data_IF_557444476436
#
_entry.id   IF_557444476436
#
_cell.length_a   1.000
_cell.length_b   1.000
_cell.length_c   1.000
_cell.angle_alpha   90.00
_cell.angle_beta   90.00
_cell.angle_gamma   90.00
#
_symmetry.space_group_name_H-M   'P 1'
#
loop_
_entity.id
_entity.type
_entity.pdbx_description
1 polymer ?
#
# COMPACT_ATOMS: atom_id res chain seq x y z
N UNK A 1 -3.38 5.80 -21.32
CA UNK A 1 -2.57 5.79 -20.27
C UNK A 1 -3.01 5.04 -19.25
N UNK A 2 -2.68 3.96 -18.95
CA UNK A 2 -3.18 3.64 -17.52
C UNK A 2 -2.44 3.23 -16.51
N UNK A 3 -2.38 3.39 -15.41
CA UNK A 3 -1.52 3.37 -14.05
C UNK A 3 -1.95 2.33 -13.03
N UNK A 4 -1.11 1.42 -12.87
CA UNK A 4 -0.73 0.71 -11.83
C UNK A 4 -0.56 1.09 -10.20
N UNK A 5 -1.46 1.28 -8.97
CA UNK A 5 -1.05 1.44 -7.70
C UNK A 5 -0.79 0.01 -7.61
N UNK A 6 1.22 -0.54 -7.31
CA UNK A 6 1.46 -2.04 -7.14
C UNK A 6 2.44 -1.96 -5.37
N UNK A 7 1.84 -2.59 -4.87
CA UNK A 7 2.56 -3.09 -3.75
C UNK A 7 2.15 -4.50 -2.89
N UNK A 8 2.54 -4.50 -1.95
CA UNK A 8 1.99 -5.68 -1.05
C UNK A 8 0.98 -5.35 -0.19
N UNK A 9 0.49 -6.36 0.50
CA UNK A 9 -1.30 -6.09 1.02
C UNK A 9 -1.33 -5.49 2.14
N UNK A 10 -1.79 -4.41 2.49
CA UNK A 10 -2.31 -3.79 3.40
C UNK A 10 -1.17 -2.81 3.49
N UNK A 11 -0.68 -2.09 2.80
CA UNK A 11 0.80 -0.58 3.20
C UNK A 11 0.00 0.22 2.24
N UNK A 12 -1.69 0.54 2.54
CA UNK A 12 -2.06 1.80 2.37
C UNK A 12 -2.12 1.90 0.73
N UNK A 13 -2.24 1.10 0.13
CA UNK A 13 -2.68 1.65 -1.29
C UNK A 13 -3.88 2.17 -1.87
N UNK A 14 -4.87 1.58 -1.25
CA UNK A 14 -6.22 1.86 -1.18
C UNK A 14 -6.31 3.45 -0.92
N UNK A 15 -5.52 3.94 0.42
CA UNK A 15 -5.70 5.17 1.09
C UNK A 15 -5.07 5.97 -0.14
N UNK A 16 -3.99 5.50 -0.60
CA UNK A 16 -3.38 6.97 -1.57
C UNK A 16 -3.92 6.77 -2.99
N UNK A 17 -4.68 5.68 -3.40
CA UNK A 17 -5.99 5.85 -4.34
C UNK A 17 -6.98 7.33 -4.22
N UNK A 18 -7.41 6.97 -2.84
CA UNK A 18 -8.60 8.05 -2.59
C UNK A 18 -7.78 9.65 -2.64
N UNK A 19 -6.84 9.04 -2.51
CA UNK A 19 -5.92 10.56 -2.06
C UNK A 19 -5.95 11.39 -3.57
N UNK A 20 -5.58 10.04 -4.23
CA UNK A 20 -4.67 10.20 -5.43
C UNK A 20 -6.40 10.87 -6.36
N UNK A 21 -7.98 10.36 -5.98
CA UNK A 21 -9.07 11.15 -6.52
C UNK A 21 -9.30 12.18 -5.68
N UNK A 22 -8.73 12.63 -4.96
CA UNK A 22 -8.77 14.21 -4.11
C UNK A 22 -7.99 15.21 -5.16
N UNK A 23 -6.82 14.47 -5.06
CA UNK A 23 -6.15 15.57 -5.88
C UNK A 23 -6.35 15.79 -6.86
N UNK A 24 -6.71 14.56 -7.77
CA UNK A 24 -7.55 15.09 -9.68
C UNK A 24 -8.33 15.96 -9.52
N UNK A 25 -9.73 15.77 -8.51
CA UNK A 25 -11.04 16.44 -8.39
C UNK A 25 -10.38 18.18 -8.12
N UNK A 26 -9.40 18.12 -6.87
CA UNK A 26 -9.56 19.39 -6.34
C UNK A 26 -7.86 20.13 -7.09
N UNK A 27 -7.39 19.88 -7.51
CA UNK A 27 -5.93 20.19 -8.44
C UNK A 27 -6.21 20.54 -10.21
N UNK A 28 -6.75 19.47 -10.60
CA UNK A 28 -7.00 18.80 -11.54
C UNK A 28 -8.34 19.41 -12.22
N UNK A 29 -9.05 19.48 -11.83
CA UNK A 29 -10.83 19.48 -11.99
C UNK A 29 -11.34 18.62 -13.21
N UNK A 30 -10.64 17.11 -12.66
CA UNK A 30 -11.51 15.79 -13.12
C UNK A 30 -12.44 15.42 -12.27
N UNK A 31 -13.27 14.59 -13.10
CA UNK A 31 -14.26 14.29 -12.09
C UNK A 31 -14.17 12.45 -12.45
N UNK A 32 -14.21 12.26 -11.02
CA UNK A 32 -13.33 11.23 -10.11
C UNK A 32 -14.09 9.94 -10.10
N UNK A 33 -14.81 8.60 -10.56
CA UNK A 33 -15.55 7.40 -10.16
C UNK A 33 -14.47 6.78 -9.52
N UNK A 34 -14.44 5.83 -7.95
CA UNK A 34 -13.45 5.07 -7.99
C UNK A 34 -14.80 3.86 -7.27
N UNK A 35 -14.20 2.78 -7.86
CA UNK A 35 -14.63 1.65 -7.73
C UNK A 35 -14.00 0.60 -6.73
N UNK A 36 -14.46 0.11 -6.24
CA UNK A 36 -14.03 -0.93 -4.53
C UNK A 36 -14.46 -2.21 -4.43
N UNK A 37 -14.18 -2.98 -5.17
CA UNK A 37 -14.11 -4.63 -4.84
C UNK A 37 -14.05 -4.67 -3.47
N UNK A 38 -14.68 -4.99 -2.65
CA UNK A 38 -14.53 -6.31 -1.55
C UNK A 38 -15.61 -7.34 -1.01
N UNK A 39 -14.85 -8.04 -0.50
CA UNK A 39 -15.26 -9.54 0.12
C UNK A 39 -16.33 -8.95 0.87
N UNK A 40 -16.40 -7.90 1.61
CA UNK A 40 -17.70 -7.64 2.42
C UNK A 40 -18.58 -6.50 1.85
N UNK A 41 -18.78 -6.12 0.98
CA UNK A 41 -19.78 -5.62 -0.52
C UNK A 41 -18.93 -4.49 -0.99
N UNK A 42 -19.20 -4.40 -2.44
CA UNK A 42 -18.94 -3.40 -3.41
C UNK A 42 -19.01 -2.02 -2.85
N UNK A 43 -18.56 -0.94 -3.34
CA UNK A 43 -18.96 0.57 -3.53
C UNK A 43 -18.03 1.07 -4.41
N UNK A 44 -19.28 1.99 -4.88
CA UNK A 44 -18.65 3.35 -5.58
C UNK A 44 -18.85 4.49 -4.90
N UNK A 45 -17.57 5.49 -4.99
CA UNK A 45 -17.19 6.77 -5.04
C UNK A 45 -17.33 7.28 -5.68
N UNK A 46 -18.03 9.11 -6.25
CA UNK A 46 -17.45 9.91 -7.03
C UNK A 46 -17.36 11.38 -6.41
N UNK A 47 -16.82 11.48 -6.97
CA UNK A 47 -16.17 12.76 -6.62
C UNK A 47 -15.96 13.30 -7.88
N UNK A 48 -15.98 14.92 -7.97
CA UNK A 48 -16.57 15.55 -9.33
C UNK A 48 -17.20 17.35 -8.91
N UNK A 49 -16.69 17.91 -10.45
CA UNK A 49 -17.48 19.16 -10.42
C UNK A 49 -18.90 19.33 -11.33
N UNK A 50 -19.87 19.77 -10.84
CA UNK A 50 -21.18 20.42 -11.35
C UNK A 50 -21.73 21.67 -10.51
N UNK A 51 -21.71 22.71 -11.84
CA UNK A 51 -21.70 23.69 -11.90
C UNK A 51 -20.63 24.36 -10.99
N UNK A 52 -19.84 24.41 -11.20
CA UNK A 52 -18.44 25.10 -10.13
C UNK A 52 -18.25 24.68 -8.92
N UNK A 53 -19.14 23.79 -8.15
CA UNK A 53 -19.32 23.03 -6.60
C UNK A 53 -18.48 21.65 -6.98
N UNK A 54 -18.31 21.02 -5.65
CA UNK A 54 -17.43 19.76 -5.78
C UNK A 54 -18.53 19.29 -5.17
N UNK A 55 -19.20 17.94 -5.58
CA UNK A 55 -20.18 17.39 -5.06
C UNK A 55 -19.44 15.83 -5.62
N UNK A 56 -20.34 15.49 -4.28
CA UNK A 56 -20.25 13.72 -4.50
C UNK A 56 -21.03 12.88 -4.09
N UNK A 57 -20.95 11.45 -4.35
CA UNK A 57 -22.19 10.48 -3.82
C UNK A 57 -21.00 9.24 -3.43
N UNK A 58 -21.81 8.39 -3.18
CA UNK A 58 -20.95 7.14 -2.52
C UNK A 58 -22.58 5.94 -2.53
N UNK A 59 -22.44 4.95 -3.59
CA UNK A 59 -23.55 3.74 -3.78
C UNK A 59 -22.63 2.27 -3.16
N UNK A 60 -23.21 1.99 -2.06
CA UNK A 60 -22.75 0.68 -1.08
C UNK A 60 -23.72 -0.45 -2.59
N UNK A 61 -23.03 -1.66 -1.94
CA UNK A 61 -23.78 -2.85 -2.33
C UNK A 61 -23.77 -2.53 -3.92
N UNK A 62 -22.53 -2.01 -4.99
CA UNK A 62 -22.82 -1.82 -5.90
C UNK A 62 -22.62 -2.79 -7.16
N UNK A 63 -23.40 -2.95 -7.84
CA UNK A 63 -22.78 -4.34 -8.60
C UNK A 63 -22.02 -3.62 -10.04
N UNK A 64 -21.65 -4.39 -10.68
CA UNK A 64 -20.68 -4.27 -11.82
C UNK A 64 -21.31 -2.98 -13.04
N UNK A 65 -22.52 -3.84 -12.92
CA UNK A 65 -23.61 -2.95 -14.36
C UNK A 65 -23.71 -1.91 -13.97
N UNK A 66 -24.43 -1.80 -12.64
CA UNK A 66 -24.93 -0.26 -12.12
C UNK A 66 -23.60 0.68 -12.04
N UNK A 67 -22.58 0.26 -11.84
CA UNK A 67 -21.17 1.22 -12.06
C UNK A 67 -20.96 1.61 -13.33
N UNK A 68 -20.88 0.73 -14.30
CA UNK A 68 -20.90 0.68 -15.74
C UNK A 68 -21.75 1.51 -16.45
N UNK A 69 -23.11 1.45 -15.70
CA UNK A 69 -24.04 2.50 -15.92
C UNK A 69 -23.73 3.67 -15.81
N UNK A 70 -23.45 3.76 -14.82
CA UNK A 70 -23.24 5.77 -14.34
C UNK A 70 -21.73 6.29 -14.56
N UNK A 71 -20.81 5.36 -15.03
CA UNK A 71 -19.48 5.36 -15.73
C UNK A 71 -19.71 5.99 -17.06
N UNK A 72 -20.62 5.57 -17.57
CA UNK A 72 -21.23 5.65 -19.18
C UNK A 72 -22.08 6.95 -19.26
N UNK A 73 -23.00 7.16 -18.35
CA UNK A 73 -23.38 7.97 -18.33
C UNK A 73 -23.16 9.66 -17.58
N UNK A 74 -22.13 9.45 -16.73
CA UNK A 74 -21.05 10.29 -16.53
C UNK A 74 -20.27 11.13 -17.77
N UNK A 75 -20.18 9.55 -18.91
CA UNK A 75 -19.25 9.70 -19.59
C UNK A 75 -19.88 10.40 -20.86
N UNK A 76 -20.98 10.39 -21.03
CA UNK A 76 -21.84 11.26 -22.31
C UNK A 76 -22.10 12.45 -21.68
N UNK A 77 -22.33 12.59 -20.42
CA UNK A 77 -22.41 14.17 -19.99
C UNK A 77 -21.74 14.89 -19.81
N UNK A 78 -20.60 14.29 -19.49
CA UNK A 78 -19.42 15.22 -19.19
C UNK A 78 -18.01 14.84 -20.15
N UNK A 79 -17.85 13.81 -20.66
CA UNK A 79 -16.62 13.68 -21.92
C UNK A 79 -16.18 12.66 -21.02
N UNK A 80 -16.08 11.69 -21.93
CA UNK A 80 -14.76 10.36 -21.27
C UNK A 80 -13.56 11.15 -20.82
N UNK A 81 -13.21 11.84 -21.53
CA UNK A 81 -11.72 12.46 -21.19
C UNK A 81 -11.49 12.90 -19.84
N UNK A 82 -12.43 13.70 -19.13
CA UNK A 82 -12.72 14.26 -17.82
C UNK A 82 -13.47 13.57 -16.85
N UNK A 83 -13.82 12.33 -17.05
CA UNK A 83 -14.34 11.17 -16.27
C UNK A 83 -13.19 10.16 -15.70
N UNK A 84 -12.29 10.09 -14.88
CA UNK A 84 -11.36 9.22 -14.29
C UNK A 84 -12.00 8.00 -13.89
N UNK A 85 -11.95 6.82 -13.85
CA UNK A 85 -12.29 5.70 -13.48
C UNK A 85 -10.69 4.94 -12.97
N UNK A 86 -11.08 5.14 -11.03
CA UNK A 86 -10.22 4.12 -10.48
C UNK A 86 -10.95 2.97 -9.85
N UNK A 87 -9.94 2.00 -9.89
CA UNK A 87 -10.18 0.80 -9.29
C UNK A 87 -9.54 0.37 -8.21
N UNK A 88 -10.22 -0.11 -7.00
CA UNK A 88 -9.33 -0.43 -6.18
C UNK A 88 -9.70 -2.18 -5.81
N UNK A 89 -9.18 -3.02 -5.08
CA UNK A 89 -9.65 -4.67 -4.76
C UNK A 89 -9.93 -5.36 -5.83
N UNK A 90 -9.83 -5.15 -6.95
CA UNK A 90 -10.52 -6.16 -8.28
C UNK A 90 -9.15 -6.63 -8.59
N UNK A 91 -8.77 -7.93 -8.92
CA UNK A 91 -7.78 -8.61 -9.47
C UNK A 91 -7.83 -7.96 -10.96
N UNK A 92 -7.01 -7.88 -11.68
CA UNK A 92 -6.81 -7.36 -13.21
C UNK A 92 -7.56 -8.26 -14.35
N UNK A 93 -7.11 -9.78 -14.43
CA UNK A 93 -8.38 -10.06 -15.04
C UNK A 93 -9.52 -10.62 -15.36
N UNK A 94 -10.07 -10.36 -13.84
CA UNK A 94 -11.47 -10.01 -13.45
C UNK A 94 -12.28 -8.54 -13.56
N UNK A 95 -11.57 -7.85 -14.19
CA UNK A 95 -12.35 -6.39 -14.62
C UNK A 95 -13.13 -6.74 -15.71
N UNK A 96 -14.52 -6.34 -15.43
CA UNK A 96 -15.43 -6.02 -16.64
C UNK A 96 -14.58 -5.62 -17.87
N UNK A 97 -15.10 -6.28 -19.18
CA UNK A 97 -14.47 -5.34 -20.21
C UNK A 97 -15.11 -4.18 -20.61
N UNK A 98 -16.31 -3.93 -19.88
CA UNK A 98 -16.77 -2.08 -19.92
C UNK A 98 -16.07 -1.33 -18.99
N UNK A 99 -15.33 -1.71 -17.96
CA UNK A 99 -14.68 -1.12 -16.89
C UNK A 99 -13.13 -0.80 -17.91
N UNK A 100 -12.21 -1.55 -18.96
CA UNK A 100 -11.37 -1.43 -19.25
C UNK A 100 -10.69 -0.08 -19.23
N UNK A 101 -11.18 0.57 -19.26
CA UNK A 101 -10.85 2.13 -20.04
C UNK A 101 -10.73 2.64 -18.29
N UNK A 102 -10.11 2.20 -16.98
CA UNK A 102 -9.63 2.50 -16.21
C UNK A 102 -8.88 3.39 -16.79
N UNK A 103 -8.13 4.79 -15.44
CA UNK A 103 -6.44 5.71 -15.38
C UNK A 103 -6.08 4.61 -14.27
N UNK A 104 -6.91 4.29 -13.19
CA UNK A 104 -5.29 3.71 -11.97
C UNK A 104 -6.25 2.46 -11.55
N UNK A 105 -5.59 1.66 -11.01
CA UNK A 105 -5.63 0.38 -10.49
C UNK A 105 -4.96 0.13 -9.58
N UNK A 106 -5.88 0.20 -8.10
CA UNK A 106 -4.71 -0.29 -6.82
C UNK A 106 -4.86 -1.84 -6.65
N UNK A 107 -3.36 -2.48 -7.19
CA UNK A 107 -3.74 -4.02 -7.26
C UNK A 107 -2.69 -4.30 -6.26
N UNK A 108 -2.87 -5.43 -5.73
CA UNK A 108 -1.64 -6.38 -5.02
C UNK A 108 -0.40 -6.77 -6.23
N UNK A 109 0.78 -6.83 -5.62
CA UNK A 109 1.89 -7.39 -7.10
C UNK A 109 1.33 -8.38 -7.49
N UNK A 110 0.70 -9.43 -6.92
CA UNK A 110 0.38 -10.88 -7.08
C UNK A 110 -0.46 -10.79 -7.91
N UNK A 111 -1.01 -9.97 -8.48
CA UNK A 111 -2.32 -10.14 -9.60
C UNK A 111 -2.06 -9.16 -11.05
N UNK A 112 -0.73 -8.85 -11.40
CA UNK A 112 -0.84 -7.95 -12.39
C UNK A 112 -0.95 -8.72 -13.51
N UNK A 113 -0.95 -8.01 -14.45
CA UNK A 113 -0.73 -9.03 -15.94
C UNK A 113 0.99 -8.71 -16.26
N UNK A 114 1.52 -9.75 -16.98
CA UNK A 114 2.73 -9.65 -17.32
C UNK A 114 3.01 -8.48 -17.75
N UNK A 115 4.59 -8.21 -17.55
CA UNK A 115 5.12 -6.93 -18.04
C UNK A 115 4.40 -6.63 -19.34
N UNK A 116 4.49 -7.58 -20.33
CA UNK A 116 4.55 -6.96 -22.07
C UNK A 116 2.82 -6.95 -22.55
N UNK A 117 1.88 -7.33 -21.56
CA UNK A 117 0.63 -7.58 -21.90
C UNK A 117 -0.11 -5.84 -22.35
N UNK A 118 -0.07 -4.84 -22.03
CA UNK A 118 -0.08 -3.20 -22.58
C UNK A 118 1.20 -1.95 -22.61
N UNK A 119 2.01 -1.78 -24.05
CA UNK A 119 2.62 -0.92 -23.77
C UNK A 119 2.86 0.26 -23.55
N UNK A 120 1.34 0.65 -22.80
CA UNK A 120 0.81 1.85 -22.44
C UNK A 120 0.62 2.00 -20.79
N UNK A 121 0.75 0.88 -19.85
CA UNK A 121 0.56 0.99 -18.67
C UNK A 121 2.16 1.23 -17.98
N UNK A 122 1.68 2.11 -16.81
CA UNK A 122 3.04 2.65 -15.72
C UNK A 122 2.44 1.70 -14.48
N UNK A 123 3.49 1.17 -14.34
CA UNK A 123 3.55 0.52 -12.90
C UNK A 123 4.22 1.56 -11.78
N UNK A 124 3.44 1.75 -10.88
CA UNK A 124 3.81 2.44 -9.94
C UNK A 124 4.00 1.92 -8.35
N UNK A 125 5.22 1.52 -7.44
CA UNK A 125 5.25 0.67 -6.42
C UNK A 125 5.19 1.56 -5.40
N UNK A 126 4.29 1.02 -4.37
CA UNK A 126 3.97 1.76 -3.01
C UNK A 126 4.75 0.45 -2.25
N UNK A 127 5.71 1.01 -1.65
CA UNK A 127 6.39 0.39 -0.76
C UNK A 127 6.27 -0.20 0.79
N UNK A 128 6.68 -1.35 1.21
CA UNK A 128 6.36 -1.36 2.57
C UNK A 128 6.62 -0.20 3.68
N UNK A 129 6.17 0.31 4.68
CA UNK A 129 6.60 0.75 5.72
C UNK A 129 7.73 0.77 6.54
N UNK A 130 8.67 1.92 6.77
CA UNK A 130 9.63 1.81 7.22
C UNK A 130 9.41 1.57 9.44
N UNK A 131 9.86 1.11 9.73
CA UNK A 131 9.78 0.75 11.54
C UNK A 131 9.19 2.01 12.59
N UNK A 132 10.80 3.07 11.56
CA UNK A 132 10.22 4.64 12.10
C UNK A 132 9.08 5.22 11.62
N UNK A 133 8.51 5.01 10.39
CA UNK A 133 7.19 5.98 10.00
C UNK A 133 5.75 5.17 10.46
N UNK A 134 6.24 3.88 10.99
CA UNK A 134 4.73 2.64 11.34
C UNK A 134 4.90 3.38 13.03
N UNK A 135 6.18 3.31 13.31
CA UNK A 135 6.12 3.91 15.27
C UNK A 135 5.51 5.69 15.08
N UNK A 136 5.74 6.08 14.09
CA UNK A 136 5.30 7.50 14.25
C UNK A 136 3.76 7.51 14.09
N UNK A 137 3.32 6.65 13.35
CA UNK A 137 2.00 6.22 13.07
C UNK A 137 1.12 6.26 13.87
N UNK A 138 1.74 4.73 14.66
CA UNK A 138 1.53 4.21 16.17
C UNK A 138 1.31 5.23 16.99
N UNK A 139 2.13 6.06 17.02
CA UNK A 139 1.88 7.43 18.59
C UNK A 139 1.14 8.06 17.94
N UNK A 140 0.78 8.88 16.53
CA UNK A 140 0.30 10.14 16.73
C UNK A 140 -1.29 9.31 15.93
N UNK A 141 -0.95 8.53 15.36
CA UNK A 141 -2.53 8.12 14.62
C UNK A 141 -3.18 6.89 16.10
N UNK A 142 -2.46 6.23 16.28
CA UNK A 142 -3.03 4.63 16.74
C UNK A 142 -3.18 4.87 18.14
N UNK A 143 -2.08 6.29 18.83
CA UNK A 143 -2.28 6.19 20.18
C UNK A 143 -1.56 5.02 20.64
N UNK A 144 -0.76 4.70 20.42
CA UNK A 144 0.02 3.20 20.87
C UNK A 144 1.04 3.50 21.50
N UNK A 145 0.95 2.95 22.73
CA UNK A 145 1.96 2.87 23.77
C UNK A 145 3.67 2.03 22.81
N UNK A 146 4.58 2.48 23.84
CA UNK A 146 6.43 1.79 23.22
C UNK A 146 5.74 0.41 22.98
N UNK A 147 5.92 -0.08 23.85
CA UNK A 147 6.24 -1.42 24.24
C UNK A 147 4.81 -2.56 23.06
N UNK A 148 3.36 -1.69 23.12
CA UNK A 148 2.82 -2.46 22.17
C UNK A 148 3.47 -2.45 20.59
N UNK A 149 3.63 -0.97 20.30
CA UNK A 149 4.42 -0.64 18.83
C UNK A 149 5.58 -1.74 18.69
N UNK A 150 6.37 -1.88 19.58
CA UNK A 150 7.94 -3.22 18.84
C UNK A 150 6.51 -4.54 18.79
N UNK A 151 5.89 -5.05 19.36
CA UNK A 151 5.30 -6.51 19.50
C UNK A 151 3.99 -6.28 18.05
N UNK A 152 3.82 -5.59 17.89
CA UNK A 152 2.64 -5.03 16.50
C UNK A 152 3.70 -5.34 15.50
N UNK A 153 4.84 -4.35 15.28
CA UNK A 153 5.75 -4.36 14.28
C UNK A 153 6.61 -5.97 14.36
N UNK A 154 6.90 -6.38 15.24
CA UNK A 154 7.27 -7.86 15.18
C UNK A 154 6.57 -8.78 14.12
N UNK A 155 4.92 -8.71 14.59
CA UNK A 155 4.43 -9.34 13.79
C UNK A 155 4.01 -8.91 12.80
N UNK A 156 3.51 -7.39 12.62
CA UNK A 156 2.95 -6.93 11.15
C UNK A 156 4.49 -6.65 9.91
N UNK A 157 5.48 -6.67 10.55
CA UNK A 157 7.08 -6.09 9.80
C UNK A 157 6.14 -4.52 8.97
N UNK A 158 6.60 -4.15 7.71
CA UNK A 158 5.94 -2.94 7.04
C UNK A 158 4.24 -2.81 6.77
N UNK A 159 3.42 -3.74 7.31
CA UNK A 159 2.16 -3.84 6.72
C UNK A 159 1.10 -2.83 7.56
N UNK A 160 0.61 -1.77 7.23
CA UNK A 160 0.49 -0.84 7.99
C UNK A 160 -0.86 -1.16 8.74
N UNK A 161 -1.52 -1.91 7.55
CA UNK A 161 -2.65 -2.74 8.30
C UNK A 161 -3.01 -3.96 9.27
N UNK A 162 -1.98 -4.08 8.92
CA UNK A 162 -1.53 -5.19 10.44
C UNK A 162 -0.63 -4.49 11.92
N UNK A 163 -0.16 -3.60 11.59
CA UNK A 163 0.31 -3.00 12.74
C UNK A 163 -1.00 -2.11 13.39
N UNK A 164 -1.48 -1.44 12.52
CA UNK A 164 -2.70 -0.86 13.17
C UNK A 164 -3.69 -1.40 13.38
N UNK A 165 -3.96 -2.80 13.66
CA UNK A 165 -4.96 -3.60 14.22
C UNK A 165 -5.38 -2.83 15.28
N UNK A 166 -6.60 -2.27 15.83
CA UNK A 166 -7.47 -1.69 16.75
C UNK A 166 -7.59 -3.71 17.73
N UNK A 167 -7.29 -3.85 19.07
CA UNK A 167 -7.85 -4.80 19.61
C UNK A 167 -6.72 -5.73 19.47
N UNK A 168 -6.51 -6.63 20.77
CA UNK A 168 -5.33 -7.87 20.90
C UNK A 168 -5.78 -8.94 20.09
N UNK A 169 -7.43 -9.41 20.44
CA UNK A 169 -7.76 -10.92 19.55
C UNK A 169 -8.03 -10.58 17.96
N UNK A 170 -7.96 -9.82 17.40
CA UNK A 170 -7.57 -9.27 16.15
C UNK A 170 -6.40 -8.85 15.83
N UNK A 171 -5.60 -8.62 16.61
CA UNK A 171 -4.15 -8.77 16.16
C UNK A 171 -3.39 -10.36 16.45
N UNK A 172 -3.84 -11.12 17.49
CA UNK A 172 -4.13 -12.61 17.82
C UNK A 172 -4.18 -13.24 16.78
N UNK A 173 -5.83 -12.95 15.81
CA UNK A 173 -5.65 -13.94 14.98
C UNK A 173 -5.32 -13.38 13.92
N UNK A 174 -4.48 -12.34 13.45
CA UNK A 174 -3.05 -12.04 12.55
C UNK A 174 -1.94 -12.90 12.45
N UNK A 175 -1.63 -13.43 14.03
CA UNK A 175 -0.60 -14.30 14.17
C UNK A 175 -0.91 -15.27 14.27
N UNK A 176 -2.26 -16.19 14.12
CA UNK A 176 -2.72 -17.17 13.27
C UNK A 176 -2.60 -17.71 12.11
N UNK A 177 -2.81 -16.39 11.63
CA UNK A 177 -3.01 -16.43 10.17
C UNK A 177 -1.49 -16.51 9.49
N UNK A 178 -0.56 -15.79 10.49
CA UNK A 178 0.77 -15.36 9.68
C UNK A 178 1.48 -17.29 9.82
N UNK A 179 1.06 -17.59 11.06
CA UNK A 179 1.36 -18.92 11.69
C UNK A 179 0.91 -20.11 10.80
N UNK A 180 -0.47 -19.75 10.32
CA UNK A 180 -0.89 -20.97 9.56
C UNK A 180 -0.36 -20.60 8.22
N UNK A 181 0.42 -19.85 7.87
CA UNK A 181 0.66 -19.35 6.10
C UNK A 181 2.65 -19.64 6.29
N UNK A 182 3.17 -19.24 7.68
CA UNK A 182 4.12 -20.23 7.98
C UNK A 182 4.23 -21.62 7.79
N UNK A 183 3.09 -22.38 8.15
CA UNK A 183 3.28 -23.93 8.05
C UNK A 183 2.62 -24.60 6.72
N UNK A 184 2.03 -23.93 5.82
CA UNK A 184 1.72 -24.28 4.45
C UNK A 184 2.44 -23.84 3.80
N UNK A 185 3.32 -23.72 3.40
CA UNK A 185 4.52 -22.97 3.16
C UNK A 185 5.36 -24.38 2.60
N UNK A 186 5.37 -24.63 1.27
CA UNK A 186 5.73 -25.61 0.24
C UNK A 186 7.78 -24.73 0.12
N UNK A 187 8.77 -25.46 0.39
CA UNK A 187 10.01 -24.86 0.32
C UNK A 187 10.44 -23.59 0.59
N UNK A 188 10.53 -23.83 1.88
CA UNK A 188 10.93 -22.16 2.69
C UNK A 188 12.10 -21.63 2.36
N UNK A 189 13.09 -22.53 1.82
CA UNK A 189 14.31 -21.87 0.52
C UNK A 189 13.94 -20.12 -0.09
N UNK A 190 13.11 -20.92 -0.82
CA UNK A 190 12.04 -20.29 -1.81
C UNK A 190 11.50 -18.88 -1.48
N UNK A 191 11.27 -18.69 -0.05
CA UNK A 191 10.72 -17.75 0.92
C UNK A 191 11.92 -16.21 0.70
N UNK A 192 13.42 -16.87 1.21
CA UNK A 192 14.25 -16.07 1.20
C UNK A 192 15.46 -16.35 -0.01
N UNK A 193 15.34 -16.64 -0.78
CA UNK A 193 15.81 -16.51 -2.23
C UNK A 193 15.72 -14.92 -2.47
N UNK A 194 16.54 -14.40 -2.88
CA UNK A 194 16.73 -12.88 -3.33
C UNK A 194 15.57 -13.31 -4.78
N UNK A 195 14.86 -13.92 -5.02
CA UNK A 195 13.93 -13.85 -6.51
C UNK A 195 13.65 -12.25 -6.34
N UNK A 196 14.18 -11.63 -7.39
CA UNK A 196 13.70 -10.45 -8.41
C UNK A 196 11.89 -11.07 -9.10
N UNK A 197 12.04 -12.65 -8.72
CA UNK A 197 10.85 -13.40 -9.17
C UNK A 197 9.13 -12.67 -8.49
N UNK A 198 9.09 -12.29 -8.42
CA UNK A 198 7.21 -11.93 -8.18
C UNK A 198 6.58 -13.25 -8.83
N UNK A 199 6.54 -14.22 -8.02
CA UNK A 199 6.11 -15.21 -7.63
C UNK A 199 4.44 -15.38 -7.69
N UNK A 200 3.78 -14.58 -7.77
CA UNK A 200 2.28 -14.67 -7.63
C UNK A 200 1.84 -16.49 -7.41
N UNK A 201 1.60 -16.46 -6.21
CA UNK A 201 1.61 -17.80 -5.22
C UNK A 201 0.23 -18.21 -4.97
N UNK A 202 -0.79 -19.62 -5.62
CA UNK A 202 -1.90 -19.85 -4.39
C UNK A 202 -1.37 -20.00 -2.95
N UNK A 203 -0.43 -19.96 -2.65
CA UNK A 203 0.47 -20.01 -1.16
C UNK A 203 0.47 -18.61 -0.65
N UNK A 204 -0.15 -18.97 0.57
CA UNK A 204 -0.01 -17.30 1.33
C UNK A 204 1.48 -17.42 1.90
N UNK A 205 2.49 -17.62 1.26
CA UNK A 205 4.02 -17.11 1.18
C UNK A 205 3.29 -15.37 1.07
N UNK A 206 2.47 -14.48 0.04
CA UNK A 206 2.54 -13.62 -0.65
C UNK A 206 2.14 -12.97 0.69
N UNK A 207 1.28 -13.13 2.14
CA UNK A 207 1.56 -12.12 3.08
C UNK A 207 3.04 -12.16 4.16
N UNK A 208 3.64 -13.23 3.72
CA UNK A 208 4.96 -12.94 4.43
C UNK A 208 6.34 -12.51 3.79
N UNK A 209 6.19 -12.26 2.58
CA UNK A 209 6.92 -11.31 1.47
C UNK A 209 6.36 -9.71 1.66
N UNK A 210 7.34 -8.77 1.75
CA UNK A 210 7.05 -7.26 1.84
C UNK A 210 7.91 -6.79 0.70
N UNK A 211 7.51 -5.61 -0.27
CA UNK A 211 8.24 -5.74 -1.13
C UNK A 211 8.72 -4.16 -1.14
N UNK A 212 9.74 -3.46 -0.78
CA UNK A 212 10.76 -2.20 -1.24
C UNK A 212 11.24 -1.81 -2.04
N UNK A 213 11.86 -0.73 -2.06
CA UNK A 213 12.73 -0.18 -2.47
C UNK A 213 14.35 -0.12 -2.60
N UNK A 214 15.35 0.01 -2.81
CA UNK A 214 16.68 0.22 -2.44
C UNK A 214 16.69 1.52 -1.87
N UNK A 215 16.59 2.61 -2.73
CA UNK A 215 16.62 3.75 -2.37
C UNK A 215 15.26 5.00 -2.58
N UNK A 216 14.79 5.07 -1.67
CA UNK A 216 13.43 5.67 -1.69
C UNK A 216 14.00 7.49 -1.97
N UNK A 217 14.68 7.66 -1.94
CA UNK A 217 15.17 9.50 -2.31
C UNK A 217 15.03 9.32 -4.45
N UNK A 218 15.29 7.94 -4.67
CA UNK A 218 15.28 7.94 -6.19
C UNK A 218 14.35 7.82 -6.65
N UNK A 219 13.34 8.34 -7.53
CA UNK A 219 11.95 8.27 -8.07
C UNK A 219 11.91 7.40 -8.99
N UNK A 220 12.83 7.06 -9.87
CA UNK A 220 13.12 5.63 -10.72
C UNK A 220 12.49 4.73 -10.20
N UNK A 221 13.08 4.40 -9.11
CA UNK A 221 13.27 3.26 -8.14
C UNK A 221 11.85 2.55 -7.65
N UNK A 222 10.76 3.76 -8.32
CA UNK A 222 9.24 2.83 -7.19
C UNK A 222 8.77 2.40 -9.14
N UNK A 223 9.29 2.64 -10.22
CA UNK A 223 9.01 2.74 -11.42
C UNK A 223 9.49 1.74 -12.04
N UNK A 224 10.56 0.83 -11.59
CA UNK A 224 11.35 0.25 -12.43
C UNK A 224 11.57 -1.38 -11.74
N UNK A 225 10.76 -2.43 -11.84
CA UNK A 225 10.71 -3.28 -11.19
C UNK A 225 12.18 -4.45 -10.53
N UNK A 226 13.15 -4.22 -11.63
CA UNK A 226 14.84 -4.14 -11.48
C UNK A 226 14.82 -3.73 -10.29
N UNK A 227 14.12 -2.86 -9.25
CA UNK A 227 14.44 -2.19 -8.19
C UNK A 227 13.94 -2.43 -7.39
N UNK A 228 12.68 -3.03 -7.56
CA UNK A 228 11.63 -3.61 -6.27
C UNK A 228 12.80 -5.23 -5.31
N UNK A 229 12.47 -5.31 -4.25
CA UNK A 229 12.68 -5.89 -3.41
C UNK A 229 11.71 -6.84 -2.60
N UNK A 230 11.59 -7.80 -2.66
CA UNK A 230 10.82 -8.95 -1.73
C UNK A 230 11.57 -9.00 -0.52
N UNK A 231 11.59 -9.31 0.69
CA UNK A 231 11.44 -9.81 1.86
C UNK A 231 10.50 -9.97 2.72
N UNK A 232 10.80 -10.90 3.91
CA UNK A 232 10.27 -11.25 4.89
C UNK A 232 10.69 -10.35 6.11
N UNK A 233 9.95 -9.53 6.32
CA UNK A 233 10.14 -8.57 7.49
C UNK A 233 9.82 -8.74 8.85
N UNK A 234 8.49 -9.90 9.12
CA UNK A 234 7.63 -10.13 9.92
C UNK A 234 8.79 -10.93 11.05
N UNK A 235 9.65 -10.00 12.14
CA UNK A 235 10.27 -11.57 12.95
C UNK A 235 9.56 -12.21 13.55
N UNK A 236 8.00 -12.10 13.65
CA UNK A 236 7.59 -13.67 14.10
C UNK A 236 7.71 -14.56 12.82
N UNK A 237 7.04 -14.30 11.87
CA UNK A 237 7.16 -15.05 10.76
C UNK A 237 9.00 -15.71 10.44
N UNK A 238 9.50 -14.92 10.69
CA UNK A 238 10.99 -15.32 10.66
C UNK A 238 11.58 -16.35 11.09
N UNK A 239 11.11 -16.08 12.47
CA UNK A 239 11.08 -17.31 13.74
C UNK A 239 10.57 -17.89 13.69
N UNK A 240 9.37 -18.47 13.30
CA UNK A 240 8.57 -19.77 12.79
C UNK A 240 9.31 -20.29 11.55
N UNK A 241 9.61 -19.63 10.23
CA UNK A 241 10.47 -20.53 9.68
C UNK A 241 11.76 -20.95 9.95
N UNK A 242 12.37 -20.09 10.53
CA UNK A 242 13.79 -20.86 11.31
C UNK A 242 13.66 -21.85 11.41
N UNK A 243 12.66 -22.35 12.64
CA UNK A 243 12.69 -23.29 13.37
C UNK A 243 11.97 -24.73 11.95
N UNK A 244 11.87 -24.64 10.93
CA UNK A 244 11.83 -25.32 10.04
C UNK A 244 13.28 -25.46 9.02
N UNK A 245 14.15 -25.14 8.86
CA UNK A 245 15.14 -24.67 8.30
C UNK A 245 16.38 -25.58 9.03
N UNK A 246 16.97 -26.61 7.85
CA UNK A 246 18.23 -27.63 8.76
C UNK A 246 19.06 -26.46 8.91
N UNK A 247 20.28 -26.89 10.03
CA UNK A 247 21.31 -25.89 10.37
C UNK A 247 22.35 -25.45 9.60
N UNK A 248 22.25 -26.54 8.66
CA UNK A 248 23.49 -25.67 7.24
C UNK A 248 22.86 -24.69 6.37
N UNK A 249 21.55 -24.65 6.43
CA UNK A 249 20.89 -23.51 5.79
C UNK A 249 20.82 -22.16 5.93
N UNK A 250 21.30 -22.07 7.01
CA UNK A 250 20.94 -20.88 7.51
C UNK A 250 21.85 -19.68 7.81
N UNK A 251 23.15 -19.85 6.76
CA UNK A 251 24.03 -18.95 6.26
C UNK A 251 23.44 -17.51 5.57
N UNK A 252 23.06 -17.99 4.23
CA UNK A 252 22.08 -16.38 3.84
C UNK A 252 20.92 -15.43 4.90
N UNK A 253 20.49 -16.58 5.62
CA UNK A 253 19.35 -15.58 6.57
C UNK A 253 20.42 -14.15 7.41
N UNK A 254 21.78 -14.73 7.79
CA UNK A 254 22.27 -13.93 8.79
C UNK A 254 23.16 -12.50 7.82
N UNK A 255 23.28 -12.90 6.78
CA UNK A 255 23.98 -11.88 5.39
C UNK A 255 22.74 -10.78 5.20
N UNK A 256 21.36 -11.23 5.21
CA UNK A 256 19.85 -9.96 5.21
C UNK A 256 20.14 -9.25 5.99
N UNK A 257 20.35 -10.06 7.29
CA UNK A 257 20.52 -8.86 8.82
C UNK A 257 21.76 -7.87 8.88
N UNK A 258 22.93 -8.48 8.17
CA UNK A 258 24.04 -7.48 8.31
C UNK A 258 23.76 -6.43 7.27
N UNK A 259 23.11 -6.41 6.33
CA UNK A 259 22.98 -5.15 5.61
C UNK A 259 22.13 -4.29 6.08
N UNK A 260 21.54 -4.51 7.10
CA UNK A 260 20.42 -3.38 7.80
C UNK A 260 21.04 -3.10 9.03
N UNK A 261 22.08 -3.92 10.09
CA UNK A 261 23.08 -3.69 11.24
C UNK A 261 24.13 -2.33 10.84
N UNK A 262 24.27 -2.08 9.69
CA UNK A 262 25.61 -1.28 9.36
C UNK A 262 25.11 0.35 9.14
N UNK A 263 24.43 0.79 9.70
CA UNK A 263 24.38 1.86 10.03
C UNK A 263 24.36 2.87 11.53
N UNK A 264 24.92 2.22 12.04
CA UNK A 264 25.49 2.22 13.54
C UNK A 264 27.14 2.08 13.84
N UNK A 265 28.05 2.77 13.18
CA UNK A 265 29.16 3.03 13.28
C UNK A 265 30.50 3.99 12.60
N UNK A 266 29.40 5.45 13.12
CA UNK A 266 30.58 6.45 12.61
C UNK A 266 30.41 7.46 13.23
N UNK A 267 30.47 7.83 14.45
CA UNK A 267 30.03 8.73 15.24
C UNK A 267 31.94 9.26 15.91
N UNK A 268 32.00 10.51 15.66
CA UNK A 268 33.17 11.24 15.96
C UNK A 268 34.46 11.43 15.10
N UNK A 269 34.58 12.59 14.50
CA UNK A 269 35.48 13.20 14.62
C UNK A 269 36.10 15.12 14.03
N UNK A 270 36.12 16.19 14.89
CA UNK A 270 35.94 17.20 14.66
C UNK A 270 34.82 18.39 13.54
N UNK A 271 33.81 19.02 14.12
CA UNK A 271 34.17 20.39 14.77
C UNK A 271 34.77 21.44 13.50
N UNK A 272 34.47 22.54 13.34
CA UNK A 272 33.81 23.91 13.74
C UNK A 272 33.09 24.70 12.69
N UNK A 273 32.36 25.86 13.40
CA UNK A 273 31.85 26.74 12.30
C UNK A 273 30.77 26.37 11.54
N UNK A 274 29.29 27.14 11.30
CA UNK A 274 29.07 28.18 12.04
C UNK A 274 28.24 29.04 10.81
N UNK A 275 26.63 29.24 11.29
CA UNK A 275 26.26 30.45 10.73
C UNK A 275 25.09 30.07 9.11
N UNK A 276 23.97 29.88 9.59
CA UNK A 276 22.98 30.36 8.21
C UNK A 276 22.29 29.58 7.22
N UNK A 277 21.05 29.00 7.16
CA UNK A 277 19.97 29.93 6.54
C UNK A 277 18.24 28.87 6.89
N UNK A 278 17.28 29.49 7.45
CA UNK A 278 15.94 29.58 7.16
C UNK A 278 15.81 28.83 5.72
N UNK A 279 15.09 27.78 5.58
CA UNK A 279 13.80 27.26 5.15
C UNK A 279 12.60 26.60 5.55
N UNK A 280 11.28 27.43 5.51
CA UNK A 280 10.20 26.56 5.65
C UNK A 280 10.20 25.30 4.38
N UNK A 281 9.33 24.06 4.87
CA UNK A 281 8.28 24.34 5.10
C UNK A 281 7.60 22.55 5.13
N UNK A 282 6.52 21.91 5.88
CA UNK A 282 5.70 20.77 5.91
C UNK A 282 4.72 21.19 6.24
N UNK A 283 3.39 21.13 5.92
CA UNK A 283 2.27 21.17 5.96
C UNK A 283 1.56 20.35 7.39
N UNK A 284 1.47 21.12 8.81
CA UNK A 284 0.54 20.58 9.64
C UNK A 284 -1.31 20.61 8.55
N UNK A 285 -1.79 19.43 8.43
CA UNK A 285 -3.11 19.51 8.24
C UNK A 285 -3.87 19.02 9.87
N UNK A 286 -4.45 20.43 10.09
CA UNK A 286 -5.41 20.35 11.13
C UNK A 286 -7.09 20.15 10.47
N UNK A 287 -7.61 19.37 10.36
CA UNK A 287 -8.62 18.97 10.12
C UNK A 287 -9.28 20.08 11.07
N UNK A 288 -9.92 21.06 10.36
CA UNK A 288 -10.79 21.85 11.27
C UNK A 288 -12.30 21.09 11.26
N UNK A 289 -13.09 20.55 12.79
CA UNK A 289 -14.29 20.03 11.98
C UNK A 289 -14.69 21.42 11.94
N UNK A 290 -16.22 21.45 11.88
CA UNK A 290 -17.46 22.35 11.73
C UNK A 290 -18.24 22.47 13.40
N UNK A 291 -17.50 23.47 13.56
CA UNK A 291 -18.65 24.23 14.74
C UNK A 291 -20.22 24.16 14.54
N UNK A 292 -20.96 23.22 14.65
CA UNK A 292 -22.65 23.02 14.45
C UNK A 292 -23.12 24.21 15.93
N UNK A 293 -23.24 25.77 15.66
CA UNK A 293 -23.90 26.48 16.67
C UNK A 293 -25.10 26.69 16.04
N UNK A 294 -26.63 26.34 16.93
CA UNK A 294 -27.36 27.60 17.63
C UNK A 294 -28.78 26.29 17.84
N UNK A 295 -28.76 26.35 19.45
CA UNK A 295 -30.03 26.73 19.98
C UNK A 295 -31.64 25.94 19.70
N UNK A 296 -32.08 25.57 20.29
CA UNK A 296 -33.31 25.70 21.05
C UNK A 296 -33.26 25.91 22.43
#
# INVERSE_FOLDING_TARGET
>A
MRSFLVGSPGIGKSTLLILMAFYLVLKHKKNVLVYRWLDKGDCLFYLGYQAGTVVYFTVEGCSPELVVAIYEELGKHQGFSNVWLLLDGIQYDCIPRRLIHFRMLAASQQVLPKEHADEHAYYCLLPCWKKQDLFKLGREVCNFEEKDMEDRFNISGGSVRVFSIEGIDHLNAMRRKISRACTEVEGTLLLFSDGRNIQAGKNQIDRLRHTFVEDTQVPSNYLTDSNWEQRVDSQYAIDLLKNRIQSQELFPLQLCRVRDCVSEFGTRFFNTSGKISRKLTCCSFVVIAPYTSASM
#
